data_IF_022031881977
#
_entry.id   IF_022031881977
#
_cell.length_a   1.000
_cell.length_b   1.000
_cell.length_c   1.000
_cell.angle_alpha   90.00
_cell.angle_beta   90.00
_cell.angle_gamma   90.00
#
_symmetry.space_group_name_H-M   'P 1'
#
loop_
_entity.id
_entity.type
_entity.pdbx_description
1 polymer ?
#
# COMPACT_ATOMS: atom_id res chain seq x y z
N UNK A 1 10.65 33.33 12.19
CA UNK A 1 10.68 33.17 10.58
C UNK A 1 11.01 31.35 10.95
N UNK A 2 9.69 30.63 10.35
CA UNK A 2 9.80 29.67 10.04
C UNK A 2 8.67 28.73 9.80
N UNK A 3 7.47 28.80 9.50
CA UNK A 3 6.25 28.23 10.19
C UNK A 3 5.83 27.38 8.82
N UNK A 4 7.05 27.13 7.75
CA UNK A 4 6.93 25.97 6.57
C UNK A 4 8.05 25.33 7.07
N UNK A 5 7.40 23.58 6.91
CA UNK A 5 8.60 22.47 6.63
C UNK A 5 9.07 22.74 5.64
N UNK A 6 10.46 22.39 5.37
CA UNK A 6 11.50 22.15 4.07
C UNK A 6 11.05 21.45 3.16
N UNK A 7 10.83 20.88 1.56
CA UNK A 7 10.25 20.30 0.96
C UNK A 7 11.27 18.82 1.09
N UNK A 8 12.84 18.69 1.56
CA UNK A 8 13.10 17.66 2.37
C UNK A 8 13.08 16.99 3.64
N UNK A 9 12.26 17.95 4.57
CA UNK A 9 11.18 17.87 5.48
C UNK A 9 10.12 16.82 5.29
N UNK A 10 9.64 17.25 4.57
CA UNK A 10 8.25 16.77 4.72
C UNK A 10 8.49 15.01 3.41
N UNK A 11 9.70 15.15 2.35
CA UNK A 11 9.53 14.02 1.91
C UNK A 11 10.63 13.10 2.92
N UNK A 12 10.97 13.15 3.92
CA UNK A 12 11.82 12.27 4.73
C UNK A 12 10.26 11.88 5.69
N UNK A 13 9.46 12.86 6.05
CA UNK A 13 8.04 12.74 7.03
C UNK A 13 7.40 11.75 6.18
N UNK A 14 6.94 11.62 4.72
CA UNK A 14 6.41 10.73 3.92
C UNK A 14 7.26 9.18 4.02
N UNK A 15 8.18 9.27 3.67
CA UNK A 15 8.82 8.21 3.96
C UNK A 15 8.64 7.28 5.42
N UNK A 16 8.95 7.83 6.80
CA UNK A 16 8.97 7.67 7.39
C UNK A 16 7.40 7.30 8.02
N UNK A 17 6.44 7.90 7.40
CA UNK A 17 4.91 7.15 7.35
C UNK A 17 5.01 6.06 6.61
N UNK A 18 5.57 5.71 5.50
CA UNK A 18 5.36 4.61 4.87
C UNK A 18 6.19 3.28 5.19
N UNK A 19 7.27 3.85 5.90
CA UNK A 19 8.16 2.70 6.78
C UNK A 19 7.45 2.32 7.87
N UNK A 20 6.78 3.27 8.36
CA UNK A 20 5.49 3.13 10.13
C UNK A 20 4.81 2.03 9.37
N UNK A 21 4.22 2.34 8.22
CA UNK A 21 2.62 1.96 8.12
C UNK A 21 3.02 0.33 7.26
N UNK A 22 4.07 0.68 6.85
CA UNK A 22 4.50 -1.08 6.17
C UNK A 22 5.12 -2.15 7.60
N UNK A 23 5.97 -1.71 8.66
CA UNK A 23 6.11 -2.02 9.41
C UNK A 23 4.81 -2.31 10.49
N UNK A 24 4.05 -1.64 10.36
CA UNK A 24 2.50 -2.00 11.28
C UNK A 24 1.95 -3.25 11.01
N UNK A 25 2.24 -3.68 9.34
CA UNK A 25 1.75 -4.66 8.79
C UNK A 25 2.18 -5.71 8.16
N UNK A 26 3.65 -5.84 9.01
CA UNK A 26 4.39 -7.13 8.48
C UNK A 26 5.32 -6.65 7.41
N UNK A 27 5.08 -5.73 6.69
CA UNK A 27 5.54 -5.45 4.92
C UNK A 27 7.01 -5.21 5.22
N UNK A 28 7.68 -5.47 6.12
CA UNK A 28 8.91 -4.33 6.04
C UNK A 28 10.09 -4.99 4.49
N UNK A 29 9.58 -6.39 4.26
CA UNK A 29 10.47 -6.69 3.68
C UNK A 29 10.11 -6.91 2.05
N UNK A 30 8.97 -5.82 1.98
CA UNK A 30 8.50 -5.13 0.74
C UNK A 30 9.71 -4.27 -0.23
N UNK A 31 9.68 -4.80 -1.78
CA UNK A 31 10.33 -4.21 -2.39
C UNK A 31 10.00 -2.50 -2.53
N UNK A 32 10.82 -1.84 -2.11
CA UNK A 32 10.73 -0.13 -2.60
C UNK A 32 10.36 0.07 -3.93
N UNK A 33 10.06 -0.84 -4.81
CA UNK A 33 9.68 -0.35 -6.08
C UNK A 33 8.01 -0.35 -5.97
N UNK A 34 7.73 -1.32 -5.00
CA UNK A 34 6.60 -1.32 -4.85
C UNK A 34 5.86 -0.14 -3.91
N UNK A 35 6.28 0.65 -3.17
CA UNK A 35 6.19 1.63 -2.57
C UNK A 35 5.29 2.29 -2.85
N UNK A 36 5.58 2.94 -4.47
CA UNK A 36 4.71 3.45 -4.90
C UNK A 36 3.09 3.10 -4.97
N UNK A 37 2.81 1.49 -5.11
CA UNK A 37 1.26 0.67 -5.31
C UNK A 37 1.01 0.79 -3.72
N UNK A 38 2.05 1.30 -3.19
CA UNK A 38 1.13 1.13 -1.33
C UNK A 38 0.85 2.59 -0.87
N UNK A 39 1.49 3.51 -0.87
CA UNK A 39 1.18 4.78 -1.23
C UNK A 39 -0.32 5.40 -1.69
N UNK A 40 -0.77 4.89 -3.31
CA UNK A 40 -2.15 4.44 -3.50
C UNK A 40 -2.98 3.63 -2.85
N UNK A 41 -2.34 2.37 -2.47
CA UNK A 41 -3.44 1.76 -1.22
C UNK A 41 -3.68 2.59 0.01
N UNK A 42 -2.88 3.30 -0.10
CA UNK A 42 -2.63 4.14 1.18
C UNK A 42 -3.84 5.50 0.71
N UNK A 43 -3.62 5.83 0.27
CA UNK A 43 -4.41 7.25 -0.44
C UNK A 43 -6.15 7.20 -0.91
N UNK A 44 -6.16 5.43 -1.34
CA UNK A 44 -7.66 5.24 -1.87
C UNK A 44 -8.59 4.83 -0.55
N UNK A 45 -7.26 4.22 0.41
CA UNK A 45 -8.19 3.71 1.46
C UNK A 45 -8.07 4.50 2.77
N UNK A 46 -7.64 6.13 2.33
CA UNK A 46 -7.79 6.74 3.51
C UNK A 46 -8.94 7.59 3.95
N UNK A 47 -9.82 7.60 2.82
CA UNK A 47 -11.42 7.37 3.30
C UNK A 47 -12.41 6.29 4.11
N UNK A 48 -11.79 5.41 4.19
CA UNK A 48 -12.67 4.60 4.56
C UNK A 48 -12.20 3.88 5.95
N UNK A 49 -11.43 4.33 6.95
CA UNK A 49 -10.99 4.20 7.99
C UNK A 49 -12.06 5.20 8.82
N UNK A 50 -11.39 5.47 10.43
CA UNK A 50 -12.94 6.04 11.19
C UNK A 50 -13.24 7.28 10.87
N UNK A 51 -12.34 8.17 10.92
CA UNK A 51 -12.91 9.37 9.76
C UNK A 51 -13.08 9.38 8.69
N UNK A 52 -13.39 8.32 7.65
CA UNK A 52 -14.15 8.09 6.58
C UNK A 52 -15.76 7.69 6.96
N UNK A 53 -16.31 6.89 7.59
CA UNK A 53 -16.63 6.71 8.57
C UNK A 53 -17.91 7.55 8.77
N UNK A 54 -16.99 8.21 9.62
CA UNK A 54 -17.79 9.89 10.35
C UNK A 54 -18.37 10.90 9.05
N UNK A 55 -17.41 10.78 7.98
CA UNK A 55 -17.61 11.46 6.84
C UNK A 55 -18.87 11.30 6.23
N UNK A 56 -18.92 9.44 6.00
CA UNK A 56 -20.76 8.99 5.45
C UNK A 56 -21.46 8.89 6.18
N UNK A 57 -21.63 9.24 7.68
CA UNK A 57 -22.47 9.66 8.25
C UNK A 57 -23.47 11.07 7.74
N UNK A 58 -22.17 11.73 7.45
CA UNK A 58 -23.33 13.38 6.83
C UNK A 58 -22.81 13.79 5.51
N UNK A 59 -22.52 12.36 4.34
CA UNK A 59 -21.88 12.40 3.04
C UNK A 59 -23.39 12.72 2.56
N UNK A 60 -23.69 13.26 1.49
CA UNK A 60 -24.35 12.75 0.13
C UNK A 60 -24.50 11.92 -0.14
N UNK A 61 -25.70 11.47 -1.34
CA UNK A 61 -25.55 10.04 -2.30
C UNK A 61 -24.28 10.13 -3.05
N UNK A 62 -24.28 11.40 -3.60
CA UNK A 62 -22.34 11.57 -4.34
C UNK A 62 -21.23 11.50 -3.65
N UNK A 63 -20.93 11.65 -2.12
CA UNK A 63 -20.01 11.14 -1.60
C UNK A 63 -19.43 9.97 -0.98
N UNK A 64 -20.96 9.32 -0.82
CA UNK A 64 -21.33 7.60 -0.50
C UNK A 64 -20.16 6.74 -2.21
N UNK A 65 -21.21 7.58 -3.02
CA UNK A 65 -20.16 7.22 -4.48
C UNK A 65 -18.79 7.04 -4.85
N UNK A 66 -18.52 8.15 -4.27
CA UNK A 66 -17.16 8.19 -4.66
C UNK A 66 -16.33 7.56 -3.41
N UNK A 67 -16.37 7.52 -2.36
CA UNK A 67 -15.67 6.52 -1.04
C UNK A 67 -15.95 5.33 -1.80
N UNK A 68 -17.22 4.91 -1.95
CA UNK A 68 -17.46 3.21 -2.51
C UNK A 68 -15.98 2.74 -3.71
N UNK A 69 -16.22 4.19 -4.68
CA UNK A 69 -14.94 4.10 -5.87
C UNK A 69 -13.35 3.40 -5.40
N UNK A 70 -13.33 4.84 -4.42
CA UNK A 70 -12.47 4.53 -3.59
C UNK A 70 -11.96 3.55 -3.08
N UNK A 71 -12.56 2.80 -2.43
CA UNK A 71 -12.78 1.28 -1.80
C UNK A 71 -12.35 0.33 -2.70
N UNK A 72 -12.62 0.46 -4.02
CA UNK A 72 -13.08 -0.21 -5.21
C UNK A 72 -11.51 -0.47 -5.86
N UNK A 73 -10.53 0.48 -5.73
CA UNK A 73 -10.02 1.02 -6.84
C UNK A 73 -8.38 0.71 -5.57
N UNK A 74 -8.75 1.11 -4.21
CA UNK A 74 -7.83 0.49 -3.10
C UNK A 74 -7.78 -1.09 -3.01
N UNK A 75 -9.06 -2.12 -3.29
CA UNK A 75 -9.16 -3.11 -2.91
C UNK A 75 -8.28 -3.52 -4.65
N UNK A 76 -8.43 -3.11 -5.86
CA UNK A 76 -7.54 -3.31 -7.09
C UNK A 76 -6.12 -3.36 -6.99
N UNK A 77 -5.59 -2.25 -6.64
CA UNK A 77 -4.35 -2.14 -6.03
C UNK A 77 -3.20 -2.55 -5.24
N UNK A 78 -4.32 -3.53 -4.12
CA UNK A 78 -4.23 -4.68 -3.28
C UNK A 78 -3.85 -5.88 -4.01
N UNK A 79 -4.65 -6.08 -4.76
CA UNK A 79 -4.88 -7.64 -5.80
C UNK A 79 -3.60 -7.85 -6.74
N UNK A 80 -2.82 -6.68 -6.92
CA UNK A 80 -2.29 -6.50 -7.87
C UNK A 80 -1.02 -6.59 -7.35
N UNK A 81 -0.76 -6.43 -5.94
CA UNK A 81 0.63 -6.13 -5.26
C UNK A 81 0.64 -8.01 -4.46
N UNK A 82 -0.70 -8.69 -4.27
CA UNK A 82 -0.73 -9.96 -4.22
C UNK A 82 -0.08 -10.67 -5.47
N UNK A 83 -0.92 -10.47 -6.34
CA UNK A 83 -0.11 -11.28 -7.75
C UNK A 83 0.94 -10.86 -7.64
N UNK A 84 1.58 -9.89 -7.60
CA UNK A 84 3.19 -9.75 -8.09
C UNK A 84 4.23 -10.23 -6.85
N UNK A 85 3.31 -10.46 -5.57
CA UNK A 85 3.92 -11.64 -4.57
C UNK A 85 3.57 -12.74 -4.60
N UNK A 86 2.95 -13.41 -5.20
CA UNK A 86 2.54 -14.70 -5.76
C UNK A 86 3.43 -14.64 -6.68
N UNK A 87 3.61 -14.30 -7.74
CA UNK A 87 4.73 -14.23 -8.76
C UNK A 87 6.19 -14.02 -8.57
N UNK A 88 6.58 -13.53 -7.43
CA UNK A 88 8.25 -14.11 -6.66
C UNK A 88 8.23 -15.05 -5.88
N UNK A 89 7.10 -15.65 -5.37
CA UNK A 89 7.25 -16.66 -4.59
C UNK A 89 7.33 -18.00 -5.85
N UNK A 90 6.16 -18.33 -6.78
CA UNK A 90 6.64 -18.74 -7.98
C UNK A 90 7.76 -19.06 -8.21
N UNK A 91 8.68 -17.96 -9.12
CA UNK A 91 9.94 -18.18 -9.18
C UNK A 91 11.19 -18.28 -8.10
N UNK A 92 11.13 -18.47 -6.87
CA UNK A 92 11.76 -19.01 -5.65
C UNK A 92 11.30 -19.91 -5.54
N UNK A 93 10.39 -20.64 -5.69
CA UNK A 93 10.24 -21.92 -5.48
C UNK A 93 10.49 -22.94 -7.01
N UNK A 94 10.66 -22.24 -8.05
CA UNK A 94 11.21 -23.09 -9.08
C UNK A 94 12.78 -23.22 -9.03
N UNK A 95 13.02 -22.31 -8.62
CA UNK A 95 14.95 -21.81 -7.96
C UNK A 95 15.14 -22.84 -7.46
N UNK A 96 14.37 -23.09 -6.28
CA UNK A 96 14.73 -23.95 -4.94
C UNK A 96 14.76 -25.38 -5.75
N UNK A 97 13.20 -26.23 -6.53
CA UNK A 97 13.39 -27.03 -6.96
C UNK A 97 14.11 -27.37 -8.04
N UNK A 98 15.04 -26.21 -8.89
CA UNK A 98 15.88 -26.69 -9.84
C UNK A 98 17.43 -26.94 -9.05
N UNK A 99 17.62 -26.27 -7.95
CA UNK A 99 18.57 -26.37 -6.49
C UNK A 99 18.49 -28.13 -6.06
N UNK A 100 17.70 -28.69 -5.79
CA UNK A 100 17.24 -29.61 -5.41
C UNK A 100 17.63 -30.81 -6.01
N UNK A 101 17.23 -30.59 -7.70
CA UNK A 101 17.23 -31.90 -8.32
C UNK A 101 18.87 -31.74 -9.10
N UNK A 102 19.47 -30.63 -9.37
CA UNK A 102 21.29 -30.84 -9.52
C UNK A 102 22.01 -31.03 -8.86
N UNK A 103 21.62 -31.49 -7.31
CA UNK A 103 21.79 -31.71 -6.19
C UNK A 103 22.17 -33.19 -5.57
N UNK A 104 20.86 -34.38 -7.01
CA UNK A 104 20.79 -35.37 -6.85
C UNK A 104 20.61 -36.07 -8.15
#
# INVERSE_FOLDING_TARGET
MGLFKSKEEKEQEKQAKMQQWLKDRNLEDLSEDDYTQVDRIKTELWGTGFLGALNNIAASDKDLQRNMQNILLGISEQNWLLIKQNDKLAKQNEEIIKLLKDKN
#
